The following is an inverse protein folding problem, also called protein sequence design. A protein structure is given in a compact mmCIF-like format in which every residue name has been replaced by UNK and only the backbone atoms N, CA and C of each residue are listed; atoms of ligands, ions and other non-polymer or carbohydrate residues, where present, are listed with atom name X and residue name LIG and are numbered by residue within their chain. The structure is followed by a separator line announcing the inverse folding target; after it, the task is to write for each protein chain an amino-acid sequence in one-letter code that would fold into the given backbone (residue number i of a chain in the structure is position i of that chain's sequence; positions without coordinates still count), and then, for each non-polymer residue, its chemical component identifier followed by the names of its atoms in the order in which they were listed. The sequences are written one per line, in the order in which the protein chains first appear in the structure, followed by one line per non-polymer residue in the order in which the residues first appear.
data_IF_650550838438
#
_entry.id   IF_650550838438
#
_cell.length_a   1.000
_cell.length_b   1.000
_cell.length_c   1.000
_cell.angle_alpha   90.00
_cell.angle_beta   90.00
_cell.angle_gamma   90.00
#
_symmetry.space_group_name_H-M   'P 1'
#
loop_
_entity.id
_entity.type
_entity.pdbx_description
1 polymer ?
#
# COMPACT_ATOMS: atom_id res chain seq x y z
N UNK A 1 -26.21 10.06 -27.72
CA UNK A 1 -26.04 11.09 -26.54
C UNK A 1 -25.81 10.25 -24.99
N UNK A 2 -24.82 11.03 -24.90
CA UNK A 2 -23.93 10.61 -23.31
C UNK A 2 -25.19 11.37 -22.68
N UNK A 3 -25.21 10.80 -21.58
CA UNK A 3 -25.98 11.01 -20.31
C UNK A 3 -25.44 11.73 -19.37
N UNK A 4 -25.30 13.13 -19.00
CA UNK A 4 -24.52 14.10 -18.45
C UNK A 4 -24.83 13.04 -17.16
N UNK A 5 -23.54 12.73 -16.49
CA UNK A 5 -23.69 11.75 -15.18
C UNK A 5 -23.59 12.87 -13.79
N UNK A 6 -23.44 14.35 -14.28
CA UNK A 6 -23.44 15.26 -13.52
C UNK A 6 -24.64 15.31 -12.17
N UNK A 7 -24.59 15.08 -11.01
CA UNK A 7 -25.26 14.76 -10.13
C UNK A 7 -25.56 13.38 -9.68
N UNK A 8 -25.10 12.04 -10.52
CA UNK A 8 -25.75 10.68 -10.31
C UNK A 8 -24.50 10.27 -8.72
N UNK A 9 -25.42 9.17 -8.18
CA UNK A 9 -24.97 9.01 -6.77
C UNK A 9 -23.30 8.58 -7.09
N UNK A 10 -23.05 8.02 -8.26
CA UNK A 10 -21.62 7.36 -9.16
C UNK A 10 -20.37 8.84 -8.76
N UNK A 11 -21.15 9.66 -9.05
CA UNK A 11 -20.19 11.57 -9.17
C UNK A 11 -20.01 12.05 -7.89
N UNK A 12 -21.16 11.95 -7.36
CA UNK A 12 -21.40 11.72 -5.74
C UNK A 12 -20.16 11.19 -5.03
N UNK A 13 -20.31 10.21 -4.87
CA UNK A 13 -19.28 8.98 -4.26
C UNK A 13 -17.81 9.44 -4.63
N UNK A 14 -17.90 9.24 -6.05
CA UNK A 14 -16.14 9.92 -6.58
C UNK A 14 -15.25 11.11 -6.16
N UNK A 15 -16.42 12.16 -5.89
CA UNK A 15 -16.26 13.49 -5.74
C UNK A 15 -15.87 13.33 -4.26
N UNK A 16 -16.81 13.01 -2.96
CA UNK A 16 -16.50 12.48 -1.82
C UNK A 16 -14.64 11.76 -1.45
N UNK A 17 -14.68 10.72 -2.36
CA UNK A 17 -13.27 9.87 -2.23
C UNK A 17 -11.85 11.27 -2.98
N UNK A 18 -12.59 11.22 -3.86
CA UNK A 18 -11.19 12.57 -4.28
C UNK A 18 -11.17 13.18 -3.23
N UNK A 19 -12.01 13.98 -2.27
CA UNK A 19 -11.84 15.44 -1.95
C UNK A 19 -11.58 15.06 -0.61
N UNK A 20 -11.59 14.14 0.01
CA UNK A 20 -11.54 13.63 0.93
C UNK A 20 -9.65 13.10 1.10
N UNK A 21 -9.57 12.35 0.05
CA UNK A 21 -7.96 11.73 -0.46
C UNK A 21 -7.13 12.74 -0.64
N UNK A 22 -7.96 14.45 -1.20
CA UNK A 22 -6.99 15.52 -1.35
C UNK A 22 -6.51 15.78 0.15
N UNK A 23 -7.66 15.93 0.91
CA UNK A 23 -7.41 16.57 1.87
C UNK A 23 -6.44 15.99 2.85
N UNK A 24 -6.19 14.36 3.23
CA UNK A 24 -5.83 14.11 3.88
C UNK A 24 -4.43 14.00 3.63
N UNK A 25 -4.09 14.20 1.99
CA UNK A 25 -2.76 14.06 1.72
C UNK A 25 -2.10 15.59 1.61
N UNK A 26 -3.14 16.42 1.36
CA UNK A 26 -2.51 18.15 1.92
C UNK A 26 -2.31 18.46 3.00
N UNK A 27 -2.85 17.62 3.86
CA UNK A 27 -2.65 17.51 5.65
C UNK A 27 -1.48 17.14 6.12
N UNK A 28 -1.44 16.01 5.45
CA UNK A 28 -0.29 15.22 5.95
C UNK A 28 1.08 16.38 5.19
N UNK A 29 1.11 16.54 3.83
CA UNK A 29 2.47 17.03 3.30
C UNK A 29 2.44 18.62 3.26
N UNK A 30 1.51 19.09 4.56
CA UNK A 30 1.64 20.09 5.19
C UNK A 30 2.34 20.50 6.55
N UNK A 31 2.34 19.27 7.07
CA UNK A 31 3.50 18.72 8.26
C UNK A 31 4.24 18.33 8.13
N UNK A 32 4.38 18.08 7.05
CA UNK A 32 6.13 17.37 6.93
C UNK A 32 6.41 17.39 5.55
N UNK A 33 6.76 18.99 4.99
CA UNK A 33 6.78 18.67 3.44
C UNK A 33 8.39 18.48 2.86
N UNK A 34 9.07 18.26 3.85
CA UNK A 34 10.42 17.59 3.58
C UNK A 34 10.45 16.29 3.68
N UNK A 35 9.71 15.54 4.38
CA UNK A 35 9.14 14.02 3.61
C UNK A 35 10.42 13.57 5.04
N UNK A 36 10.51 14.09 6.39
CA UNK A 36 11.37 13.97 7.34
C UNK A 36 10.86 12.93 8.69
N UNK A 37 9.62 12.53 8.31
CA UNK A 37 8.74 11.29 8.85
C UNK A 37 7.37 11.51 8.69
N UNK A 38 5.87 11.75 9.17
CA UNK A 38 4.39 11.85 8.82
C UNK A 38 4.68 11.66 7.42
N UNK A 39 5.32 11.88 6.23
CA UNK A 39 4.96 11.86 5.17
C UNK A 39 5.62 10.35 4.44
N UNK A 40 6.43 9.78 5.24
CA UNK A 40 6.79 8.67 5.02
C UNK A 40 4.92 7.84 5.10
N UNK A 41 4.02 8.07 5.65
CA UNK A 41 3.13 7.26 6.17
C UNK A 41 1.96 6.91 4.53
N UNK A 42 2.48 8.31 3.37
CA UNK A 42 1.86 8.26 1.95
C UNK A 42 2.48 7.18 1.59
N UNK A 43 3.45 6.42 2.10
CA UNK A 43 4.47 5.23 1.40
C UNK A 43 3.61 4.28 1.30
N UNK A 44 2.54 3.88 2.16
CA UNK A 44 1.85 2.51 2.48
C UNK A 44 1.37 1.75 1.13
N UNK A 45 1.76 0.50 1.00
CA UNK A 45 1.34 -0.27 -0.30
C UNK A 45 2.98 -0.11 -1.30
N UNK A 46 3.50 1.11 -1.31
CA UNK A 46 4.38 1.34 -2.41
C UNK A 46 5.33 0.16 -2.37
N UNK A 47 6.06 -0.09 -1.20
CA UNK A 47 7.15 -0.76 -1.04
C UNK A 47 7.42 -1.90 -1.91
N UNK A 48 6.10 -2.64 -1.84
CA UNK A 48 5.69 -3.96 -3.06
C UNK A 48 5.23 -3.49 -4.33
N UNK A 49 4.18 -2.28 -3.92
CA UNK A 49 3.59 -1.95 -5.40
C UNK A 49 4.39 -1.56 -6.23
N UNK A 50 5.43 -0.84 -6.30
CA UNK A 50 6.27 -0.80 -7.10
C UNK A 50 7.25 -1.41 -7.70
N UNK A 51 7.61 -2.59 -6.62
CA UNK A 51 7.98 -4.25 -7.55
C UNK A 51 7.84 -4.15 -8.17
N UNK A 52 6.16 -4.93 -7.55
CA UNK A 52 4.71 -5.20 -8.81
C UNK A 52 4.75 -4.30 -10.16
N UNK A 53 4.61 -3.15 -9.90
CA UNK A 53 4.78 -1.88 -11.23
C UNK A 53 6.13 -2.68 -12.40
N UNK A 54 7.04 -2.78 -11.75
CA UNK A 54 8.26 -2.85 -12.48
C UNK A 54 8.59 -4.21 -13.19
N UNK A 55 8.14 -5.25 -12.25
CA UNK A 55 8.10 -6.57 -12.47
C UNK A 55 7.14 -6.95 -13.41
N UNK A 56 5.89 -6.52 -13.19
CA UNK A 56 5.34 -6.18 -14.07
C UNK A 56 5.36 -5.51 -15.84
N UNK A 57 6.39 -4.98 -16.04
CA UNK A 57 6.88 -4.43 -17.34
C UNK A 57 5.23 -3.10 -17.00
N UNK A 58 5.02 -2.85 -16.25
CA UNK A 58 4.06 -1.89 -16.19
C UNK A 58 2.58 -2.37 -16.52
N UNK A 59 2.78 -3.22 -16.59
CA UNK A 59 0.84 -3.67 -17.23
C UNK A 59 -0.02 -3.35 -16.38
N UNK A 60 0.86 -3.35 -15.10
CA UNK A 60 -0.64 -2.65 -14.22
C UNK A 60 -0.52 -1.73 -13.45
N UNK A 61 -1.90 -0.53 -13.88
CA UNK A 61 -1.94 0.54 -13.19
C UNK A 61 -1.61 0.78 -11.84
N UNK A 62 -0.55 1.99 -12.04
CA UNK A 62 -0.24 2.55 -10.19
C UNK A 62 -1.10 2.04 -9.34
N UNK A 63 -2.97 2.49 -9.42
CA UNK A 63 -3.20 1.79 -8.23
C UNK A 63 -3.70 0.53 -8.21
N UNK A 64 -3.34 -0.88 -9.03
CA UNK A 64 -4.19 -1.59 -8.95
C UNK A 64 -2.54 -2.31 -8.41
N UNK A 65 -1.74 -1.88 -8.75
CA UNK A 65 -0.49 -2.08 -7.90
C UNK A 65 0.21 -2.01 -6.86
N UNK A 66 -0.54 -0.93 -6.30
CA UNK A 66 -0.31 -0.29 -5.18
C UNK A 66 -1.78 -1.14 -3.88
N UNK A 67 -2.43 -1.52 -4.57
CA UNK A 67 -3.84 -1.70 -3.60
C UNK A 67 -2.76 -3.50 -3.58
N UNK A 68 -2.73 -4.38 -4.46
CA UNK A 68 -1.80 -5.72 -3.74
C UNK A 68 -0.55 -5.15 -2.91
N UNK A 69 -0.01 -3.97 -2.80
CA UNK A 69 1.28 -4.19 -2.08
C UNK A 69 0.43 -3.51 -0.40
N UNK A 70 -0.36 -2.44 -0.89
CA UNK A 70 -1.36 -2.59 0.48
C UNK A 70 -2.00 -4.10 1.39
N UNK A 71 -2.41 -4.72 0.49
CA UNK A 71 -2.82 -5.72 0.86
C UNK A 71 -2.11 -6.83 1.55
N UNK A 72 -0.72 -6.58 0.76
CA UNK A 72 0.68 -7.24 1.10
C UNK A 72 0.81 -6.29 3.09
N UNK A 73 0.97 -5.54 2.71
CA UNK A 73 0.94 -4.63 4.12
C UNK A 73 0.00 -4.84 5.14
N UNK A 74 -1.38 -5.31 4.89
CA UNK A 74 -1.90 -5.58 5.94
C UNK A 74 -1.90 -6.91 6.63
N UNK A 75 -1.53 -7.93 5.59
CA UNK A 75 -0.95 -9.14 6.05
C UNK A 75 0.26 -9.15 7.07
N UNK A 76 1.20 -8.27 6.32
CA UNK A 76 2.73 -7.71 7.49
C UNK A 76 2.03 -7.49 8.69
N UNK A 77 1.44 -6.78 8.42
CA UNK A 77 0.64 -5.69 10.28
C UNK A 77 -0.02 -6.58 11.11
N UNK A 78 -1.07 -7.67 10.30
CA UNK A 78 -1.33 -8.81 11.02
C UNK A 78 -0.69 -9.71 11.50
N UNK A 79 0.17 -10.31 11.01
CA UNK A 79 1.48 -11.22 11.23
C UNK A 79 2.59 -10.45 12.85
N UNK A 80 2.68 -8.80 12.37
CA UNK A 80 3.32 -8.41 13.65
C UNK A 80 2.66 -8.40 14.82
N UNK A 81 1.42 -8.35 14.41
CA UNK A 81 0.41 -8.20 15.95
C UNK A 81 0.03 -6.30 15.86
N UNK A 82 0.21 -5.66 14.99
CA UNK A 82 -0.20 -4.26 14.63
C UNK A 82 -1.80 -4.40 14.50
N UNK A 83 -1.80 -5.53 13.74
CA UNK A 83 -3.11 -5.20 13.55
C UNK A 83 -4.22 -6.38 13.58
N UNK A 84 -5.77 -6.69 13.77
CA UNK A 84 -6.06 -8.02 14.17
C UNK A 84 -5.85 -8.46 12.42
N UNK A 85 -6.14 -9.91 12.49
CA UNK A 85 -6.41 -11.07 11.01
C UNK A 85 -7.61 -10.12 10.34
N UNK A 86 -9.07 -10.19 11.24
CA UNK A 86 -10.30 -9.66 10.59
C UNK A 86 -10.10 -8.20 9.90
N UNK A 87 -9.05 -7.46 10.40
CA UNK A 87 -9.09 -6.31 10.28
C UNK A 87 -8.47 -5.81 9.05
N UNK A 88 -7.31 -7.03 8.73
CA UNK A 88 -6.41 -7.23 7.40
C UNK A 88 -7.59 -7.77 6.36
N UNK A 89 -8.28 -8.45 6.53
CA UNK A 89 -9.41 -9.39 5.63
C UNK A 89 -10.62 -8.48 5.72
N UNK A 90 -10.74 -7.46 6.23
CA UNK A 90 -11.76 -6.06 5.87
C UNK A 90 -11.38 -5.36 5.01
N UNK A 91 -9.51 -4.98 5.25
CA UNK A 91 -8.87 -4.03 3.99
C UNK A 91 -9.01 -4.77 2.61
N UNK A 92 -8.97 -5.85 2.84
CA UNK A 92 -8.48 -6.54 1.41
C UNK A 92 -9.53 -6.51 1.07
N UNK A 93 -10.44 -7.08 1.32
CA UNK A 93 -12.01 -7.07 1.07
C UNK A 93 -12.84 -5.80 0.27
N UNK A 94 -12.19 -4.72 0.98
CA UNK A 94 -12.98 -3.11 0.44
C UNK A 94 -12.00 -3.16 -0.80
N UNK A 95 -10.77 -3.63 -1.08
CA UNK A 95 -10.39 -3.38 -2.20
C UNK A 95 -11.14 -4.01 -3.44
N UNK A 96 -11.25 -5.49 -3.10
CA UNK A 96 -11.96 -6.73 -3.84
C UNK A 96 -13.47 -5.77 -4.34
N UNK A 97 -14.21 -5.12 -3.63
CA UNK A 97 -15.11 -4.62 -3.71
C UNK A 97 -15.17 -3.11 -4.40
N UNK A 98 -13.81 -2.93 -4.65
CA UNK A 98 -13.78 -1.77 -5.72
C UNK A 98 -13.49 -1.93 -6.73
N UNK A 99 -13.28 -3.07 -7.24
CA UNK A 99 -12.82 -4.13 -8.37
C UNK A 99 -11.07 -3.67 -8.65
N UNK A 100 -10.32 -3.86 -7.33
CA UNK A 100 -8.99 -3.33 -7.09
C UNK A 100 -8.61 -4.68 -7.00
N UNK A 101 -7.30 -5.49 -8.02
CA UNK A 101 -6.65 -6.64 -7.28
C UNK A 101 -5.96 -6.81 -6.27
N UNK A 102 -6.11 -7.92 -5.49
CA UNK A 102 -4.95 -7.93 -4.06
C UNK A 102 -4.64 -8.74 -3.96
N UNK A 103 -4.41 -9.44 -5.01
CA UNK A 103 -2.87 -11.20 -5.26
C UNK A 103 -2.27 -10.33 -6.60
N UNK A 104 -1.21 -11.09 -6.14
CA UNK A 104 -0.20 -11.17 -7.33
C UNK A 104 -0.85 -11.76 -8.96
N UNK A 105 -0.40 -11.19 -9.75
CA UNK A 105 -1.21 -12.38 -11.06
C UNK A 105 0.20 -13.22 -10.68
N UNK A 106 -0.95 -14.49 -11.83
CA UNK A 106 0.27 -15.27 -11.97
C UNK A 106 1.09 -15.51 -13.06
N UNK A 107 1.24 -14.49 -13.89
CA UNK A 107 2.58 -13.84 -15.22
C UNK A 107 3.28 -13.07 -14.27
N UNK A 108 3.80 -12.57 -12.99
CA UNK A 108 4.56 -12.38 -12.37
C UNK A 108 5.01 -13.65 -11.27
N UNK A 109 6.27 -13.65 -12.00
CA UNK A 109 7.58 -14.59 -11.08
C UNK A 109 7.77 -13.74 -9.38
N UNK A 110 7.21 -14.71 -8.67
CA UNK A 110 6.63 -14.10 -6.60
C UNK A 110 8.86 -13.77 -6.56
N UNK A 111 9.41 -15.07 -7.28
CA UNK A 111 10.93 -14.96 -6.81
C UNK A 111 11.68 -13.89 -7.40
N UNK A 112 11.90 -12.90 -8.32
CA UNK A 112 11.90 -11.83 -8.94
C UNK A 112 11.55 -10.97 -8.20
N UNK A 113 9.72 -11.13 -8.51
CA UNK A 113 9.42 -9.49 -6.96
C UNK A 113 10.67 -9.65 -6.06
N UNK A 114 10.27 -11.15 -4.78
CA UNK A 114 11.37 -11.05 -4.17
C UNK A 114 12.56 -9.82 -4.32
N UNK A 115 13.29 -10.86 -5.46
CA UNK A 115 14.68 -10.07 -5.67
C UNK A 115 14.75 -8.79 -5.89
N UNK A 116 13.62 -8.14 -6.79
CA UNK A 116 13.30 -6.93 -7.00
C UNK A 116 13.27 -5.75 -5.55
N UNK A 117 12.29 -6.43 -4.64
CA UNK A 117 11.97 -5.38 -3.37
C UNK A 117 13.82 -5.38 -2.71
N UNK A 118 14.93 -6.61 -2.81
CA UNK A 118 16.37 -5.73 -2.15
C UNK A 118 17.00 -5.43 -3.01
N UNK A 119 16.62 -5.66 -4.58
CA UNK A 119 17.39 -4.63 -5.16
C UNK A 119 17.57 -3.22 -5.73
N UNK A 120 16.39 -2.59 -5.29
CA UNK A 120 16.05 -1.12 -5.75
C UNK A 120 16.84 -0.50 -4.21
N UNK A 121 16.97 0.99 -5.02
CA UNK A 121 17.85 1.86 -3.70
C UNK A 121 17.69 2.24 -2.46
N UNK A 122 15.99 1.74 -2.59
CA UNK A 122 15.37 2.09 -0.73
C UNK A 122 15.91 1.67 0.20
N UNK A 123 16.62 0.48 -0.04
CA UNK A 123 17.56 0.00 1.00
C UNK A 123 18.67 0.34 2.09
N UNK A 124 17.94 1.30 2.82
CA UNK A 124 18.88 1.74 3.79
C UNK A 124 19.24 1.07 4.52
N UNK A 125 20.78 0.93 4.61
CA UNK A 125 21.47 0.22 5.35
C UNK A 125 21.11 -1.54 5.17
N UNK A 126 21.20 -1.82 3.94
CA UNK A 126 20.86 -3.15 3.47
C UNK A 126 19.26 -4.00 4.13
N UNK A 127 18.68 -2.90 4.50
CA UNK A 127 17.35 -3.40 5.21
C UNK A 127 15.84 -2.75 4.51
N UNK A 128 15.27 -3.72 3.77
CA UNK A 128 13.87 -3.36 3.52
C UNK A 128 13.04 -2.25 3.96
N UNK A 129 12.60 -1.33 4.32
CA UNK A 129 11.87 -0.25 5.16
C UNK A 129 10.15 -0.49 4.61
N UNK A 130 9.28 -0.96 5.62
CA UNK A 130 7.82 -0.88 5.00
C UNK A 130 7.29 -0.16 6.32
N UNK A 131 6.17 0.85 5.89
CA UNK A 131 5.28 1.74 6.37
C UNK A 131 4.08 0.38 6.77
N UNK A 132 3.68 -0.05 8.04
CA UNK A 132 2.95 -0.72 8.54
C UNK A 132 1.12 -0.14 9.06
N UNK A 133 0.34 -0.67 8.80
CA UNK A 133 -1.45 -0.51 9.83
C UNK A 133 -1.03 -1.11 11.07
N UNK A 134 -1.88 0.21 11.42
CA UNK A 134 -2.19 0.17 13.40
C UNK A 134 -3.72 0.18 13.48
N UNK A 135 -4.00 -1.12 13.00
CA UNK A 135 -5.48 -1.31 12.64
C UNK A 135 -6.14 -0.49 11.52
N UNK A 136 -7.65 -0.25 11.47
CA UNK A 136 -7.87 0.68 10.09
C UNK A 136 -8.06 2.48 10.46
N UNK A 137 -7.27 2.72 9.55
CA UNK A 137 -7.50 4.44 9.29
C UNK A 137 -5.73 5.03 10.03
N UNK A 138 -5.29 4.05 10.74
CA UNK A 138 -4.03 4.56 10.81
C UNK A 138 -2.82 3.88 10.40
N UNK A 139 -1.33 4.47 10.65
CA UNK A 139 -0.10 3.72 10.61
C UNK A 139 0.74 3.15 11.80
N UNK A 140 1.52 2.74 12.06
CA UNK A 140 2.03 2.10 13.15
C UNK A 140 3.48 3.65 12.91
N UNK A 141 3.19 4.53 14.40
CA UNK A 141 4.32 4.98 14.65
C UNK A 141 5.45 4.19 15.53
N UNK A 142 6.72 3.62 15.19
CA UNK A 142 7.38 3.06 15.90
C UNK A 142 8.53 3.78 17.03
N UNK A 143 8.65 5.17 16.42
CA UNK A 143 9.55 6.17 17.51
C UNK A 143 8.74 7.26 17.03
N UNK A 144 8.97 8.31 17.85
CA UNK A 144 8.81 9.65 17.38
C UNK A 144 9.22 9.98 15.91
N UNK A 145 8.06 10.46 15.04
CA UNK A 145 8.23 10.56 13.61
C UNK A 145 9.03 9.73 12.90
N UNK A 146 8.97 8.29 13.35
CA UNK A 146 9.31 7.20 12.53
C UNK A 146 8.09 6.38 12.54
N UNK A 147 7.60 6.45 11.17
CA UNK A 147 6.83 5.44 10.70
C UNK A 147 6.98 4.40 9.74
N UNK A 148 8.17 3.88 8.79
CA UNK A 148 8.34 2.75 8.30
C UNK A 148 9.57 2.04 9.20
N UNK A 149 9.84 0.69 8.74
CA UNK A 149 10.64 -0.10 10.00
C UNK A 149 11.25 -0.91 8.99
N UNK A 150 12.59 -1.45 9.27
CA UNK A 150 12.84 -2.56 8.53
C UNK A 150 12.33 -3.75 8.97
N UNK A 151 11.83 -4.76 7.78
CA UNK A 151 10.90 -6.48 8.01
C UNK A 151 11.78 -7.42 7.50
N UNK A 152 11.98 -8.60 8.32
CA UNK A 152 12.76 -9.96 8.27
C UNK A 152 12.37 -10.10 6.84
N UNK A 153 13.09 -10.23 5.73
CA UNK A 153 12.95 -10.84 4.20
C UNK A 153 12.57 -12.05 4.48
N UNK A 154 12.76 -13.21 5.21
CA UNK A 154 11.56 -14.24 5.12
C UNK A 154 10.14 -13.89 5.15
N UNK A 155 9.50 -12.60 6.46
CA UNK A 155 8.40 -12.86 6.42
C UNK A 155 7.58 -11.81 5.38
N UNK A 156 8.45 -10.94 4.86
CA UNK A 156 8.53 -10.35 3.82
C UNK A 156 8.28 -11.48 2.49
N UNK A 157 9.03 -12.15 2.10
CA UNK A 157 9.17 -13.25 0.97
C UNK A 157 7.33 -14.55 1.31
N UNK A 158 7.31 -14.97 3.09
CA UNK A 158 6.28 -15.52 3.00
C UNK A 158 4.88 -14.80 2.43
N UNK A 159 4.83 -13.35 2.95
CA UNK A 159 3.69 -12.99 2.26
C UNK A 159 3.19 -12.88 0.92
N UNK A 160 4.58 -12.52 -0.05
CA UNK A 160 4.77 -12.56 -1.58
C UNK A 160 4.39 -14.03 -2.20
N UNK A 161 4.44 -14.57 -1.60
CA UNK A 161 4.22 -15.95 -1.72
C UNK A 161 2.57 -16.41 -1.52
N UNK A 162 2.20 -15.74 -0.61
CA UNK A 162 0.99 -16.02 -0.02
C UNK A 162 0.09 -15.25 -0.92
N UNK A 163 0.23 -14.45 -1.45
CA UNK A 163 -0.29 -13.15 -2.15
C UNK A 163 -0.67 -13.67 -3.75
#
# INVERSE_FOLDING_TARGET
MQRSLVGSEMCIRDRYIAENNCRIKYNVVMKDEREAGLRETLNLGHTVGRAIETVSDYKLLHGEALSIGMAAQALMSARLGYMSEEQAERVIKLYERAGLPTRIPDYIDREELVKKLYTDKKVRDGKLRFVLQKGIGATVEFAPGVYAKPIEESLAREIIMEL
#
